data_IF_406966124601
#
_entry.id   IF_406966124601
#
_cell.length_a   1.000
_cell.length_b   1.000
_cell.length_c   1.000
_cell.angle_alpha   90.00
_cell.angle_beta   90.00
_cell.angle_gamma   90.00
#
_symmetry.space_group_name_H-M   'P 1'
#
loop_
_entity.id
_entity.type
_entity.pdbx_description
1 polymer ?
#
# COMPACT_ATOMS: atom_id res chain seq x y z
N UNK A 1 3.40 6.29 25.26
CA UNK A 1 4.80 7.03 24.91
C UNK A 1 4.37 7.19 23.60
N UNK A 2 3.80 8.32 23.32
CA UNK A 2 3.84 8.97 21.29
C UNK A 2 5.18 8.64 21.19
N UNK A 3 5.58 8.10 20.72
CA UNK A 3 7.30 8.17 20.03
C UNK A 3 6.95 9.01 18.98
N UNK A 4 7.52 10.56 19.40
CA UNK A 4 7.99 11.58 18.56
C UNK A 4 8.54 10.91 17.78
N UNK A 5 7.76 10.85 16.20
CA UNK A 5 8.67 10.79 15.24
C UNK A 5 10.02 11.77 14.94
N UNK A 6 11.20 11.27 15.03
CA UNK A 6 12.67 12.30 14.89
C UNK A 6 12.51 12.18 13.38
N UNK A 7 11.97 13.68 12.99
CA UNK A 7 12.44 14.41 11.65
C UNK A 7 14.26 14.56 11.30
N UNK A 8 14.27 13.47 10.91
CA UNK A 8 16.16 13.11 10.54
C UNK A 8 16.54 14.36 9.44
N UNK A 9 17.56 15.42 9.79
CA UNK A 9 17.69 16.39 8.46
C UNK A 9 18.00 15.36 7.67
N UNK A 10 17.76 15.98 6.22
CA UNK A 10 18.41 15.38 5.43
C UNK A 10 19.71 15.72 4.61
N UNK A 11 20.17 14.50 3.64
CA UNK A 11 21.88 14.61 4.28
C UNK A 11 22.46 14.93 3.03
N UNK A 12 23.64 15.32 2.85
CA UNK A 12 24.37 15.40 1.71
C UNK A 12 25.96 15.16 1.61
N UNK A 13 26.43 14.21 1.06
CA UNK A 13 27.95 13.66 1.32
C UNK A 13 28.57 14.55 0.44
N UNK A 14 28.21 15.08 -0.48
CA UNK A 14 29.03 15.97 -1.65
C UNK A 14 27.97 17.16 -2.04
N UNK A 15 29.04 18.26 -2.25
CA UNK A 15 28.31 19.58 -3.36
C UNK A 15 27.87 19.28 -4.21
N UNK A 16 26.61 18.93 -4.80
CA UNK A 16 25.74 19.12 -6.22
C UNK A 16 24.78 19.94 -6.80
N UNK A 17 25.00 20.86 -6.23
CA UNK A 17 24.71 22.06 -6.80
C UNK A 17 24.97 22.58 -8.00
N UNK A 18 24.43 22.32 -9.21
CA UNK A 18 25.02 22.83 -10.54
C UNK A 18 26.39 23.90 -10.76
N UNK A 19 24.97 24.99 -9.99
CA UNK A 19 25.55 26.82 -10.09
C UNK A 19 26.95 26.51 -9.46
N UNK A 20 27.13 26.53 -8.55
CA UNK A 20 28.05 26.30 -7.56
C UNK A 20 29.35 25.85 -7.56
N UNK A 21 29.10 24.50 -8.48
CA UNK A 21 30.55 23.81 -8.96
C UNK A 21 30.78 24.50 -10.23
N UNK A 22 30.15 25.06 -11.19
CA UNK A 22 30.23 25.88 -12.66
C UNK A 22 31.01 26.92 -12.13
N UNK A 23 30.46 27.74 -11.24
CA UNK A 23 30.90 28.64 -10.95
C UNK A 23 32.13 28.52 -10.14
N UNK A 24 32.26 27.76 -9.48
CA UNK A 24 33.83 27.52 -8.58
C UNK A 24 35.18 27.10 -9.68
N UNK A 25 34.59 26.15 -11.22
CA UNK A 25 35.62 25.86 -11.73
C UNK A 25 35.61 27.12 -12.61
N UNK A 26 34.68 27.72 -13.58
CA UNK A 26 35.04 29.10 -13.75
C UNK A 26 36.21 30.15 -13.48
N UNK A 27 35.06 30.67 -11.82
CA UNK A 27 36.12 31.11 -11.09
C UNK A 27 37.84 30.38 -11.02
N UNK A 28 37.58 29.63 -10.97
CA UNK A 28 39.31 28.82 -10.65
C UNK A 28 40.19 29.10 -12.21
N UNK A 29 39.51 28.85 -12.70
CA UNK A 29 40.27 29.33 -14.12
C UNK A 29 40.82 30.57 -14.75
N UNK A 30 39.64 31.39 -14.32
CA UNK A 30 39.88 32.63 -14.81
C UNK A 30 41.44 33.09 -13.73
N UNK A 31 40.93 33.08 -12.92
CA UNK A 31 42.22 33.02 -11.70
C UNK A 31 44.06 32.39 -12.67
N UNK A 32 43.52 31.57 -13.01
CA UNK A 32 44.70 30.92 -13.79
C UNK A 32 45.06 31.38 -14.77
N UNK A 33 44.20 31.91 -15.46
CA UNK A 33 44.40 32.24 -16.96
C UNK A 33 44.65 33.93 -17.09
N UNK A 34 44.31 34.66 -15.64
CA UNK A 34 44.30 35.79 -15.74
C UNK A 34 43.76 36.67 -16.53
N UNK A 35 42.14 36.02 -16.63
CA UNK A 35 41.61 36.76 -17.46
C UNK A 35 40.16 36.26 -17.23
N UNK A 36 38.69 37.08 -17.53
CA UNK A 36 37.62 36.56 -17.74
C UNK A 36 37.22 35.70 -18.84
N UNK A 37 36.16 35.09 -18.53
CA UNK A 37 35.41 34.70 -19.52
C UNK A 37 33.82 34.99 -19.88
N UNK A 38 33.83 35.07 -21.28
CA UNK A 38 32.70 35.76 -21.60
C UNK A 38 31.97 34.45 -21.91
N UNK A 39 30.65 34.54 -22.29
CA UNK A 39 29.42 33.38 -22.20
C UNK A 39 30.02 32.34 -23.63
N UNK A 40 30.10 33.35 -24.60
CA UNK A 40 31.00 32.42 -26.07
C UNK A 40 31.86 32.07 -26.29
N UNK A 41 32.61 31.92 -24.86
CA UNK A 41 34.39 32.03 -25.01
C UNK A 41 34.97 30.43 -24.81
N UNK A 42 35.45 29.98 -25.92
CA UNK A 42 35.29 28.43 -25.96
C UNK A 42 35.89 27.54 -24.56
N UNK A 43 37.21 28.15 -24.05
CA UNK A 43 37.43 27.86 -23.13
C UNK A 43 36.12 27.59 -21.54
N UNK A 44 35.39 28.48 -21.64
CA UNK A 44 33.88 28.77 -20.72
C UNK A 44 33.43 27.67 -21.14
N UNK A 45 32.49 27.05 -22.73
CA UNK A 45 31.83 25.63 -23.29
C UNK A 45 32.78 24.87 -22.63
N UNK A 46 34.06 24.81 -22.85
CA UNK A 46 34.74 23.29 -22.80
C UNK A 46 34.68 23.22 -20.82
N UNK A 47 34.63 24.34 -20.11
CA UNK A 47 34.50 24.00 -18.71
C UNK A 47 33.06 23.57 -18.45
N UNK A 48 32.11 24.41 -18.76
CA UNK A 48 30.42 23.72 -18.95
C UNK A 48 30.46 22.44 -19.10
N UNK A 49 31.06 22.17 -20.23
CA UNK A 49 30.98 20.55 -20.62
C UNK A 49 31.63 19.52 -19.45
N UNK A 50 33.15 20.03 -19.13
CA UNK A 50 33.34 19.53 -17.74
C UNK A 50 32.71 19.32 -16.56
N UNK A 51 31.91 20.63 -16.20
CA UNK A 51 31.03 20.68 -15.48
C UNK A 51 30.08 19.92 -15.29
N UNK A 52 29.43 19.93 -16.30
CA UNK A 52 28.58 18.32 -16.45
C UNK A 52 29.11 16.89 -15.75
N UNK A 53 30.44 16.90 -16.25
CA UNK A 53 30.92 15.50 -15.74
C UNK A 53 30.81 15.25 -14.38
N UNK A 54 31.54 16.73 -13.88
CA UNK A 54 31.40 16.63 -12.18
C UNK A 54 30.55 16.44 -11.76
N UNK A 55 29.38 17.19 -11.90
CA UNK A 55 28.37 17.27 -11.57
C UNK A 55 27.27 15.81 -11.63
N UNK A 56 27.54 15.09 -12.54
CA UNK A 56 26.94 13.93 -12.70
C UNK A 56 27.78 12.79 -11.51
N UNK A 57 28.95 13.06 -11.88
CA UNK A 57 29.79 12.23 -10.73
C UNK A 57 29.51 12.13 -9.22
N UNK A 58 29.46 13.30 -8.85
CA UNK A 58 29.12 14.07 -7.61
C UNK A 58 27.38 13.45 -7.05
N UNK A 59 26.41 13.72 -8.17
CA UNK A 59 25.38 12.94 -7.80
C UNK A 59 25.26 11.50 -7.21
N UNK A 60 26.24 10.89 -8.49
CA UNK A 60 26.72 9.71 -8.25
C UNK A 60 27.23 8.82 -7.08
N UNK A 61 28.11 9.88 -6.38
CA UNK A 61 28.67 9.60 -5.04
C UNK A 61 28.12 9.89 -4.32
N UNK A 62 26.96 10.89 -4.33
CA UNK A 62 26.06 11.19 -2.62
C UNK A 62 24.92 10.39 -2.98
N UNK A 63 24.25 9.46 -4.36
CA UNK A 63 23.70 8.51 -4.33
C UNK A 63 24.13 7.18 -3.43
N UNK A 64 25.72 6.87 -4.00
CA UNK A 64 26.28 5.86 -3.71
C UNK A 64 26.47 5.79 -2.52
N UNK A 65 26.81 7.15 -1.36
CA UNK A 65 27.24 7.00 -0.20
C UNK A 65 25.89 7.13 0.56
N UNK A 66 24.75 7.17 0.28
CA UNK A 66 22.93 7.28 0.70
C UNK A 66 22.54 5.72 0.65
N UNK A 67 23.12 4.96 -0.21
CA UNK A 67 22.78 3.61 -0.19
C UNK A 67 23.31 2.88 0.87
N UNK A 68 24.02 3.35 1.63
CA UNK A 68 24.53 2.85 2.81
C UNK A 68 23.89 3.24 4.19
N UNK A 69 22.76 4.15 3.82
CA UNK A 69 22.09 4.29 5.25
C UNK A 69 20.13 4.03 4.79
N UNK A 70 19.83 3.34 5.78
CA UNK A 70 18.73 2.45 5.34
C UNK A 70 17.59 3.19 4.80
N UNK A 71 17.20 4.88 5.63
CA UNK A 71 16.30 5.68 5.25
C UNK A 71 16.21 6.19 3.60
N UNK A 72 17.71 6.30 3.09
CA UNK A 72 17.68 6.17 1.72
C UNK A 72 18.21 5.33 0.76
N UNK A 73 18.29 4.00 1.17
CA UNK A 73 18.11 3.29 0.54
C UNK A 73 17.62 2.30 -0.55
N UNK A 74 17.35 2.23 -1.78
CA UNK A 74 16.33 1.59 -2.39
C UNK A 74 16.76 0.56 -2.73
N UNK A 75 15.59 -0.59 -3.06
CA UNK A 75 15.77 -1.77 -3.75
C UNK A 75 16.74 -3.01 -3.25
N UNK A 76 17.69 -3.26 -3.92
CA UNK A 76 18.58 -4.61 -3.49
C UNK A 76 19.49 -3.64 -2.26
N UNK A 77 19.95 -2.36 -2.24
CA UNK A 77 20.86 -1.80 -1.16
C UNK A 77 20.07 -2.10 -0.25
N UNK A 78 18.57 -1.72 -0.07
CA UNK A 78 18.00 -1.99 1.15
C UNK A 78 17.93 -3.36 2.07
N UNK A 79 17.70 -4.29 1.25
CA UNK A 79 17.41 -5.62 0.99
C UNK A 79 18.80 -6.38 1.32
N UNK A 80 20.11 -5.63 1.00
CA UNK A 80 21.04 -5.94 1.60
C UNK A 80 21.82 -5.46 3.36
N UNK A 81 21.24 -4.30 3.29
CA UNK A 81 21.34 -3.57 4.60
C UNK A 81 20.20 -4.33 5.81
N UNK A 82 19.20 -4.92 5.40
CA UNK A 82 17.97 -5.70 6.16
C UNK A 82 18.92 -7.46 6.54
N UNK A 83 19.64 -7.54 5.88
CA UNK A 83 20.42 -8.53 6.72
C UNK A 83 21.31 -8.40 8.20
N UNK A 84 21.28 -7.16 8.24
CA UNK A 84 21.58 -6.83 9.66
C UNK A 84 21.01 -6.92 10.96
N UNK A 85 19.56 -7.07 10.44
CA UNK A 85 17.98 -7.24 11.26
C UNK A 85 17.22 -8.43 11.08
N UNK A 86 17.05 -8.93 12.59
CA UNK A 86 16.69 -10.38 12.72
C UNK A 86 15.41 -10.43 12.01
N UNK A 87 15.24 -11.42 10.59
CA UNK A 87 14.21 -11.46 10.47
C UNK A 87 13.66 -10.55 9.01
N UNK A 88 14.41 -9.45 9.19
CA UNK A 88 13.78 -8.67 8.44
C UNK A 88 14.17 -8.93 6.84
N UNK A 89 13.34 -9.58 5.87
CA UNK A 89 13.42 -9.82 5.07
C UNK A 89 12.21 -9.45 4.22
N UNK A 90 12.33 -8.46 2.46
CA UNK A 90 11.49 -8.08 2.22
C UNK A 90 10.29 -9.21 1.38
N UNK A 91 9.20 -8.95 1.69
CA UNK A 91 7.47 -9.61 1.60
C UNK A 91 7.84 -9.49 -0.18
N UNK A 92 7.20 -10.99 -0.49
CA UNK A 92 8.05 -11.28 -1.96
C UNK A 92 6.15 -11.27 -2.58
N UNK A 93 6.15 -11.03 -4.14
CA UNK A 93 4.85 -9.99 -4.31
C UNK A 93 3.81 -12.07 -4.09
N UNK A 94 2.66 -11.54 -3.90
CA UNK A 94 1.61 -12.64 -3.74
C UNK A 94 0.61 -13.05 -4.86
N UNK A 95 0.20 -14.23 -4.95
CA UNK A 95 -0.97 -14.56 -5.99
C UNK A 95 -2.32 -14.50 -4.99
N UNK A 96 -3.41 -13.64 -5.79
CA UNK A 96 -4.67 -13.85 -5.07
C UNK A 96 -5.19 -15.37 -5.64
N UNK A 97 -6.09 -15.49 -4.44
CA UNK A 97 -6.49 -17.19 -4.29
C UNK A 97 -8.39 -17.24 -4.35
N UNK A 98 -8.59 -18.13 -5.27
CA UNK A 98 -10.13 -18.33 -5.06
C UNK A 98 -10.85 -19.59 -4.64
N UNK A 99 -11.88 -19.93 -4.62
CA UNK A 99 -12.48 -21.14 -4.53
C UNK A 99 -13.12 -21.31 -6.00
N UNK A 100 -12.89 -22.22 -6.85
CA UNK A 100 -13.66 -22.57 -8.43
C UNK A 100 -14.61 -23.57 -8.11
N UNK A 101 -15.81 -23.17 -8.23
CA UNK A 101 -17.00 -24.62 -8.38
C UNK A 101 -16.98 -24.75 -10.05
N UNK A 102 -16.89 -25.73 -10.10
CA UNK A 102 -17.42 -27.19 -11.37
C UNK A 102 -18.63 -27.55 -11.39
N UNK A 103 -19.26 -27.21 -12.48
CA UNK A 103 -20.25 -27.73 -12.69
C UNK A 103 -20.34 -28.70 -14.35
N UNK A 104 -20.95 -30.28 -13.59
CA UNK A 104 -21.10 -30.57 -15.00
C UNK A 104 -22.67 -30.82 -15.15
N UNK A 105 -22.62 -30.94 -17.06
CA UNK A 105 -23.95 -30.92 -17.74
C UNK A 105 -25.13 -31.75 -17.15
N UNK A 106 -24.47 -33.33 -17.11
CA UNK A 106 -25.06 -34.81 -16.64
C UNK A 106 -24.49 -34.60 -15.03
N UNK A 107 -24.91 -35.80 -14.02
CA UNK A 107 -24.35 -36.48 -13.39
C UNK A 107 -23.57 -37.87 -13.89
N UNK A 108 -22.57 -38.22 -14.02
CA UNK A 108 -21.96 -39.14 -14.60
C UNK A 108 -21.84 -40.30 -13.65
N UNK A 109 -21.97 -41.30 -13.81
CA UNK A 109 -21.66 -42.93 -13.11
C UNK A 109 -20.28 -42.84 -12.75
N UNK A 110 -19.75 -42.41 -13.27
CA UNK A 110 -17.88 -42.44 -12.85
C UNK A 110 -17.56 -41.55 -12.41
N UNK A 111 -16.51 -41.37 -11.12
CA UNK A 111 -15.86 -40.03 -10.79
C UNK A 111 -15.15 -39.72 -12.42
N UNK A 112 -15.14 -38.22 -12.32
CA UNK A 112 -14.76 -37.35 -13.29
C UNK A 112 -13.33 -36.36 -12.29
N UNK A 113 -12.36 -36.19 -12.91
CA UNK A 113 -11.37 -35.92 -12.63
C UNK A 113 -10.95 -34.49 -13.37
N UNK A 114 -10.94 -32.98 -12.92
CA UNK A 114 -10.76 -32.07 -13.38
C UNK A 114 -9.50 -31.48 -13.04
N UNK A 115 -8.30 -32.01 -14.32
CA UNK A 115 -6.98 -31.22 -14.06
C UNK A 115 -6.19 -30.37 -13.22
N UNK A 116 -5.49 -30.56 -11.87
CA UNK A 116 -4.81 -29.08 -11.94
C UNK A 116 -3.97 -28.13 -13.07
N UNK A 117 -3.92 -27.04 -12.46
CA UNK A 117 -3.65 -26.13 -13.42
C UNK A 117 -4.55 -26.07 -14.67
N UNK A 118 -6.37 -26.55 -14.36
CA UNK A 118 -7.30 -25.63 -15.20
C UNK A 118 -7.69 -24.48 -15.04
N UNK A 119 -8.18 -23.71 -15.94
CA UNK A 119 -7.73 -21.98 -15.83
C UNK A 119 -9.52 -21.50 -16.71
N UNK A 120 -10.01 -20.57 -15.41
CA UNK A 120 -10.75 -19.52 -15.78
C UNK A 120 -10.59 -18.50 -15.65
N UNK A 121 -11.59 -17.26 -16.38
CA UNK A 121 -10.89 -15.73 -16.16
C UNK A 121 -12.42 -15.44 -16.28
N UNK A 122 -12.54 -13.80 -15.00
CA UNK A 122 -13.68 -13.07 -15.25
C UNK A 122 -13.79 -12.48 -16.91
N UNK A 123 -12.63 -12.07 -17.30
CA UNK A 123 -12.57 -10.98 -18.46
C UNK A 123 -11.96 -11.06 -19.33
N UNK A 124 -11.03 -12.46 -19.65
CA UNK A 124 -9.99 -13.02 -20.74
C UNK A 124 -8.46 -12.28 -20.73
N UNK A 125 -8.31 -11.42 -19.58
CA UNK A 125 -6.85 -11.07 -19.61
C UNK A 125 -6.82 -11.78 -17.60
N UNK A 126 -7.15 -11.58 -16.78
CA UNK A 126 -7.17 -11.76 -15.42
C UNK A 126 -7.02 -13.41 -15.22
N UNK A 127 -6.80 -14.56 -15.19
CA UNK A 127 -7.01 -16.21 -15.61
C UNK A 127 -6.40 -16.65 -13.88
N UNK A 128 -7.75 -17.63 -13.46
CA UNK A 128 -7.02 -18.52 -12.40
C UNK A 128 -6.94 -19.75 -12.81
N UNK A 129 -5.97 -20.58 -12.31
CA UNK A 129 -5.88 -21.75 -12.05
C UNK A 129 -6.20 -22.93 -11.42
N UNK A 130 -6.75 -23.72 -11.09
CA UNK A 130 -6.53 -24.99 -10.23
C UNK A 130 -5.40 -24.88 -9.58
N UNK A 131 -5.63 -25.22 -8.35
CA UNK A 131 -4.08 -25.86 -7.40
C UNK A 131 -3.51 -27.05 -7.43
N UNK A 132 -4.90 -28.17 -7.57
CA UNK A 132 -4.72 -29.48 -7.56
C UNK A 132 -5.89 -30.10 -8.10
N UNK A 133 -5.81 -31.41 -8.42
CA UNK A 133 -6.90 -32.10 -9.27
C UNK A 133 -7.95 -31.97 -8.53
N UNK A 134 -8.91 -31.45 -8.88
CA UNK A 134 -10.28 -31.73 -8.84
C UNK A 134 -11.06 -32.96 -8.96
N UNK A 135 -11.91 -34.27 -8.35
CA UNK A 135 -12.81 -35.10 -8.39
C UNK A 135 -13.73 -34.87 -7.66
N UNK A 136 -14.84 -35.04 -9.03
CA UNK A 136 -16.48 -34.86 -8.47
C UNK A 136 -16.35 -36.37 -8.67
N UNK A 137 -17.26 -36.80 -7.53
CA UNK A 137 -17.61 -38.04 -7.65
C UNK A 137 -19.04 -38.70 -7.85
N UNK A 138 -19.09 -39.98 -8.50
CA UNK A 138 -20.06 -40.93 -9.55
C UNK A 138 -21.50 -39.92 -8.71
N UNK A 139 -22.33 -39.63 -9.70
CA UNK A 139 -23.48 -39.32 -9.05
C UNK A 139 -23.86 -37.69 -8.60
N UNK A 140 -22.43 -37.05 -8.61
CA UNK A 140 -22.74 -35.49 -8.13
C UNK A 140 -22.49 -34.72 -9.86
N UNK A 141 -22.95 -33.42 -9.64
CA UNK A 141 -22.75 -32.57 -10.83
C UNK A 141 -22.12 -31.37 -10.63
N UNK A 142 -21.66 -30.84 -9.01
CA UNK A 142 -20.52 -29.77 -8.73
C UNK A 142 -19.41 -30.34 -7.96
N UNK A 143 -18.51 -29.56 -8.16
CA UNK A 143 -16.85 -30.11 -7.03
C UNK A 143 -16.56 -28.84 -7.32
N UNK A 144 -15.74 -28.47 -6.06
CA UNK A 144 -15.23 -27.44 -5.82
C UNK A 144 -13.35 -27.50 -5.16
N UNK A 145 -12.86 -26.39 -5.98
CA UNK A 145 -11.33 -26.47 -5.85
C UNK A 145 -10.59 -24.76 -5.47
N UNK A 146 -9.51 -25.05 -4.96
CA UNK A 146 -8.60 -23.53 -4.63
C UNK A 146 -8.35 -23.39 -5.69
N UNK A 147 -8.19 -22.28 -6.72
CA UNK A 147 -7.40 -21.85 -7.97
C UNK A 147 -6.55 -20.76 -7.50
N UNK A 148 -5.85 -20.58 -8.04
CA UNK A 148 -4.44 -19.06 -8.12
C UNK A 148 -4.92 -18.44 -9.50
N UNK A 149 -4.42 -17.00 -8.98
CA UNK A 149 -4.15 -16.10 -10.27
C UNK A 149 -3.09 -16.34 -11.13
N UNK A 150 -2.37 -16.83 -12.24
CA UNK A 150 -1.64 -16.53 -12.84
C UNK A 150 -0.49 -15.51 -12.61
N UNK A 151 -1.22 -14.32 -12.25
CA UNK A 151 0.01 -12.84 -12.43
C UNK A 151 -0.07 -12.66 -10.78
N UNK A 152 0.85 -12.42 -9.82
CA UNK A 152 1.26 -11.92 -8.91
C UNK A 152 0.53 -10.54 -8.96
N UNK A 153 0.24 -9.94 -7.20
CA UNK A 153 0.00 -8.62 -7.12
C UNK A 153 -1.61 -8.63 -6.93
N UNK A 154 -2.02 -7.23 -6.52
CA UNK A 154 -3.49 -7.39 -6.07
C UNK A 154 -4.30 -7.34 -7.03
N UNK A 155 -3.84 -6.97 -8.92
CA UNK A 155 -4.96 -7.55 -9.79
C UNK A 155 -5.86 -8.85 -10.03
N UNK A 156 -5.23 -9.50 -9.07
CA UNK A 156 -6.27 -10.65 -9.23
C UNK A 156 -7.44 -11.02 -8.00
N UNK A 157 -7.58 -9.42 -7.18
CA UNK A 157 -8.41 -9.48 -6.21
C UNK A 157 -9.84 -8.76 -6.26
N UNK A 158 -10.73 -8.86 -5.59
CA UNK A 158 -11.98 -8.63 -5.30
C UNK A 158 -13.34 -8.76 -6.29
N UNK A 159 -12.66 -10.26 -7.08
CA UNK A 159 -13.68 -10.80 -7.87
C UNK A 159 -14.75 -11.45 -7.25
N UNK A 160 -15.97 -10.75 -7.00
CA UNK A 160 -17.05 -11.47 -6.28
C UNK A 160 -17.98 -12.60 -6.83
N UNK A 161 -17.92 -13.49 -5.54
CA UNK A 161 -19.01 -14.73 -6.81
C UNK A 161 -19.80 -14.84 -7.43
N UNK A 162 -19.19 -15.52 -8.86
CA UNK A 162 -20.24 -15.55 -9.93
C UNK A 162 -19.31 -14.39 -10.91
N UNK A 163 -17.74 -13.75 -10.44
CA UNK A 163 -17.59 -13.26 -11.84
C UNK A 163 -16.68 -13.72 -12.55
N UNK A 164 -15.92 -14.99 -11.85
CA UNK A 164 -15.07 -15.19 -12.55
C UNK A 164 -15.34 -17.05 -12.95
N UNK A 165 -16.63 -16.82 -14.50
CA UNK A 165 -16.99 -18.08 -14.95
C UNK A 165 -17.38 -17.96 -16.65
N UNK A 166 -16.28 -17.77 -16.35
CA UNK A 166 -15.61 -18.29 -18.67
C UNK A 166 -14.72 -19.04 -18.40
N UNK A 167 -14.65 -20.39 -18.85
CA UNK A 167 -13.70 -21.43 -18.62
C UNK A 167 -12.92 -20.55 -19.92
N UNK A 168 -11.43 -21.06 -19.87
CA UNK A 168 -10.49 -21.01 -20.73
C UNK A 168 -9.98 -23.12 -21.42
N UNK A 169 -9.89 -23.61 -20.47
CA UNK A 169 -10.26 -25.33 -20.85
C UNK A 169 -11.43 -25.47 -20.33
N UNK A 170 -11.66 -26.55 -21.63
CA UNK A 170 -13.09 -27.21 -22.20
C UNK A 170 -13.07 -28.49 -21.93
N UNK A 171 -13.55 -29.56 -20.90
CA UNK A 171 -13.92 -30.52 -21.15
C UNK A 171 -15.26 -31.35 -21.56
N UNK A 172 -15.00 -32.53 -21.75
CA UNK A 172 -16.51 -33.28 -22.12
C UNK A 172 -17.37 -33.25 -20.84
N UNK A 173 -18.52 -33.00 -20.86
CA UNK A 173 -19.34 -32.88 -20.10
C UNK A 173 -19.59 -31.92 -19.16
N UNK A 174 -18.48 -30.71 -19.67
CA UNK A 174 -18.44 -29.13 -19.02
C UNK A 174 -19.47 -28.33 -19.20
N UNK A 175 -20.52 -27.60 -17.89
CA UNK A 175 -21.24 -27.15 -17.88
C UNK A 175 -20.96 -25.43 -17.76
N UNK A 176 -20.44 -25.21 -16.51
CA UNK A 176 -20.14 -23.91 -16.61
C UNK A 176 -18.81 -23.92 -15.06
N UNK A 177 -18.19 -22.95 -14.54
CA UNK A 177 -17.37 -22.97 -13.57
C UNK A 177 -17.89 -21.61 -13.12
N UNK A 178 -17.64 -21.71 -11.72
CA UNK A 178 -17.87 -20.06 -10.96
C UNK A 178 -16.90 -19.73 -10.12
N UNK A 179 -16.83 -19.03 -9.54
CA UNK A 179 -15.89 -18.55 -8.49
C UNK A 179 -16.75 -18.62 -6.98
N UNK A 180 -17.11 -18.77 -5.96
CA UNK A 180 -17.69 -19.77 -4.88
C UNK A 180 -17.42 -18.23 -3.91
N UNK A 181 -16.40 -18.22 -3.71
CA UNK A 181 -15.73 -17.15 -2.72
C UNK A 181 -15.06 -15.75 -3.35
N UNK A 182 -14.90 -14.99 -2.81
CA UNK A 182 -14.37 -13.60 -3.16
C UNK A 182 -12.71 -13.85 -3.30
N UNK A 183 -12.38 -13.30 -4.89
CA UNK A 183 -10.46 -13.36 -4.64
C UNK A 183 -10.29 -12.31 -3.69
N UNK A 184 -9.12 -13.12 -3.02
CA UNK A 184 -7.97 -11.94 -2.15
C UNK A 184 -6.94 -12.60 -2.16
N UNK A 185 -5.99 -12.21 -1.16
CA UNK A 185 -4.32 -12.60 -1.05
C UNK A 185 -3.33 -11.93 -1.55
N UNK A 186 -3.95 -11.41 -2.99
CA UNK A 186 -2.76 -11.25 -4.12
C UNK A 186 -2.64 -9.64 -3.67
N UNK A 187 -0.77 -9.87 -3.67
CA UNK A 187 -0.06 -8.18 -3.01
C UNK A 187 1.07 -8.72 -3.85
N UNK A 188 1.39 -7.09 -4.29
CA UNK A 188 2.41 -6.22 -5.12
C UNK A 188 3.67 -7.03 -4.09
N UNK A 189 4.81 -6.85 -4.53
CA UNK A 189 6.14 -6.90 -3.26
C UNK A 189 6.36 -5.96 -2.90
N UNK A 190 6.67 -5.88 -1.47
CA UNK A 190 6.26 -4.58 -0.63
C UNK A 190 7.39 -3.62 -0.94
N UNK A 191 6.69 -2.66 -1.03
CA UNK A 191 7.81 -1.18 -1.17
C UNK A 191 8.80 -0.75 0.11
N UNK A 192 9.70 -0.29 -0.32
CA UNK A 192 10.70 0.12 -0.16
C UNK A 192 10.14 0.66 1.45
N UNK A 193 9.74 1.67 1.90
CA UNK A 193 9.33 2.74 2.45
C UNK A 193 8.29 1.69 3.56
N UNK A 194 7.73 0.75 3.10
CA UNK A 194 7.19 -0.21 3.86
C UNK A 194 8.16 -0.83 4.51
N UNK A 195 8.92 -1.76 3.81
CA UNK A 195 9.99 -2.50 4.47
C UNK A 195 11.12 -1.87 4.83
N UNK A 196 11.42 -0.57 4.96
CA UNK A 196 11.69 0.28 6.41
C UNK A 196 11.38 0.32 7.40
N UNK A 197 10.45 1.11 7.28
CA UNK A 197 9.56 0.84 8.31
C UNK A 197 9.13 -0.18 9.51
N UNK A 198 9.00 -1.53 8.73
CA UNK A 198 8.92 -3.34 9.25
C UNK A 198 10.24 -3.29 9.35
N UNK A 199 11.63 -3.25 9.38
CA UNK A 199 12.62 -3.44 9.49
C UNK A 199 13.53 -2.53 10.75
N UNK A 200 12.61 -1.44 10.90
CA UNK A 200 12.66 -0.81 12.04
C UNK A 200 12.22 -1.54 13.56
N UNK A 201 10.62 -1.71 13.07
CA UNK A 201 10.03 -2.40 13.90
C UNK A 201 10.42 -3.73 14.50
N UNK A 202 11.72 -4.25 13.81
CA UNK A 202 12.03 -5.76 13.49
C UNK A 202 12.90 -5.89 14.87
N UNK A 203 13.81 -4.46 15.51
CA UNK A 203 13.74 -4.77 16.57
C UNK A 203 13.35 -5.03 18.26
N UNK A 204 11.90 -4.98 17.84
CA UNK A 204 11.12 -5.05 19.23
C UNK A 204 10.68 -6.33 19.23
N UNK A 205 11.53 -7.75 18.37
CA UNK A 205 11.42 -8.87 17.75
C UNK A 205 12.55 -9.55 19.29
N UNK A 206 13.73 -8.77 19.43
CA UNK A 206 14.58 -9.44 20.11
C UNK A 206 14.30 -9.41 21.53
N UNK A 207 13.41 -8.87 21.82
CA UNK A 207 12.43 -9.63 23.38
C UNK A 207 11.83 -10.69 22.90
N UNK A 208 11.61 -11.67 23.82
CA UNK A 208 10.92 -12.78 24.35
C UNK A 208 10.02 -12.51 25.50
N UNK A 209 9.70 -11.33 26.04
CA UNK A 209 8.73 -11.50 26.75
C UNK A 209 7.66 -10.74 26.43
N UNK A 210 7.31 -10.83 25.16
CA UNK A 210 6.04 -10.36 24.32
C UNK A 210 5.67 -8.70 24.50
N UNK A 211 6.88 -8.30 24.07
CA UNK A 211 6.66 -6.46 24.10
C UNK A 211 5.23 -6.21 22.92
N UNK A 212 4.05 -5.18 22.95
CA UNK A 212 3.13 -5.44 21.58
C UNK A 212 3.91 -4.85 20.78
N UNK A 213 4.84 -4.00 20.32
CA UNK A 213 5.74 -4.13 18.87
C UNK A 213 5.84 -5.21 18.28
N UNK A 214 6.17 -6.41 19.02
CA UNK A 214 6.81 -7.38 18.32
C UNK A 214 5.53 -8.25 17.95
N UNK A 215 4.16 -8.23 18.52
CA UNK A 215 3.23 -9.22 17.62
C UNK A 215 2.70 -8.14 16.88
N UNK A 216 3.27 -6.57 16.75
CA UNK A 216 2.85 -5.96 15.79
C UNK A 216 3.59 -6.07 14.29
N UNK A 217 4.78 -6.16 14.94
CA UNK A 217 5.72 -6.63 13.57
C UNK A 217 5.36 -8.22 12.70
N UNK A 218 4.98 -8.99 13.75
CA UNK A 218 5.06 -10.36 13.14
C UNK A 218 3.40 -10.47 12.50
N UNK A 219 1.98 -9.71 12.96
CA UNK A 219 1.35 -9.61 11.85
C UNK A 219 1.49 -8.60 10.95
N UNK A 220 2.48 -7.43 10.67
CA UNK A 220 2.93 -7.39 9.58
C UNK A 220 3.89 -8.05 8.61
N UNK A 221 4.51 -8.90 9.31
CA UNK A 221 5.00 -10.10 8.44
C UNK A 221 4.47 -10.32 7.40
N UNK A 222 2.64 -10.91 8.31
CA UNK A 222 2.13 -12.16 7.12
C UNK A 222 1.96 -11.59 5.88
N UNK A 223 1.65 -10.53 5.40
CA UNK A 223 1.70 -9.70 4.07
C UNK A 223 1.71 -8.45 3.97
N UNK A 224 2.24 -8.02 3.05
CA UNK A 224 2.58 -6.85 2.20
C UNK A 224 0.95 -5.50 1.79
N UNK A 225 -0.36 -6.42 1.94
CA UNK A 225 -1.25 -5.79 2.02
C UNK A 225 -1.73 -5.42 3.50
N UNK A 226 -0.97 -5.20 4.71
CA UNK A 226 -1.17 -5.35 5.63
C UNK A 226 -0.69 -3.76 6.15
N UNK A 227 -1.34 -2.98 5.94
CA UNK A 227 -1.05 -1.24 6.11
C UNK A 227 -0.85 -1.10 7.60
N UNK A 228 -1.33 -1.32 8.93
CA UNK A 228 -1.59 -1.39 10.14
C UNK A 228 -2.55 -2.35 10.95
N UNK A 229 -1.52 -2.35 11.99
CA UNK A 229 -1.56 -3.02 13.30
C UNK A 229 -1.59 -2.38 14.32
N UNK A 230 -2.53 -3.00 15.42
CA UNK A 230 -2.56 -2.75 16.85
C UNK A 230 -2.94 -3.82 17.52
N UNK A 231 -1.80 -4.08 18.31
CA UNK A 231 -1.51 -5.04 19.73
C UNK A 231 -2.34 -3.83 20.75
N UNK A 232 -2.97 -4.69 21.36
CA UNK A 232 -3.56 -4.09 23.17
C UNK A 232 -3.63 -5.07 24.17
N UNK A 233 -3.52 -5.35 25.12
CA UNK A 233 -3.78 -5.86 26.40
C UNK A 233 -4.91 -6.01 27.18
N UNK A 234 -6.12 -6.18 26.67
CA UNK A 234 -7.37 -5.78 27.05
C UNK A 234 -7.07 -6.86 28.63
N UNK A 235 -6.93 -7.64 29.18
CA UNK A 235 -6.87 -8.67 30.48
C UNK A 235 -5.10 -8.70 30.73
N UNK A 236 -4.94 -9.56 31.77
CA UNK A 236 -3.33 -10.57 31.69
C UNK A 236 -3.18 -11.61 31.17
N UNK A 237 -2.37 -11.50 30.17
CA UNK A 237 -2.26 -13.02 29.77
C UNK A 237 -3.52 -13.33 27.96
N UNK A 238 -4.13 -12.00 27.95
CA UNK A 238 -4.84 -12.00 26.61
C UNK A 238 -4.45 -10.39 25.66
N UNK A 239 -3.83 -10.72 24.46
CA UNK A 239 -3.42 -9.93 23.33
C UNK A 239 -4.64 -10.18 22.35
N UNK A 240 -5.36 -8.62 22.24
CA UNK A 240 -5.62 -7.99 20.78
C UNK A 240 -5.45 -7.66 20.10
N UNK A 241 -5.06 -8.65 18.88
CA UNK A 241 -4.38 -7.94 17.45
C UNK A 241 -5.62 -7.99 16.37
N UNK A 242 -5.51 -6.01 16.11
CA UNK A 242 -6.31 -5.67 15.03
C UNK A 242 -5.79 -5.44 13.86
N UNK A 243 -5.97 -5.90 12.56
CA UNK A 243 -5.16 -5.48 10.82
C UNK A 243 -6.20 -5.19 10.38
N UNK A 244 -5.33 -3.91 9.50
CA UNK A 244 -5.99 -2.85 8.43
C UNK A 244 -5.03 -3.32 7.54
N UNK A 245 -5.75 -3.00 6.50
CA UNK A 245 -5.26 -3.53 5.07
C UNK A 245 -4.64 -1.86 4.68
N UNK A 246 -4.22 -2.10 3.49
CA UNK A 246 -3.84 -0.88 2.13
C UNK A 246 -5.08 -0.46 2.19
N UNK A 247 -5.27 0.50 1.86
CA UNK A 247 -6.50 1.77 1.51
C UNK A 247 -7.71 1.82 2.73
N UNK A 248 -7.22 1.00 3.74
CA UNK A 248 -7.90 1.52 4.83
C UNK A 248 -8.98 -0.01 4.51
N UNK A 249 -8.87 -0.87 3.94
CA UNK A 249 -9.60 -2.13 3.52
C UNK A 249 -9.80 -2.97 5.24
N UNK A 250 -10.93 -3.58 5.11
CA UNK A 250 -11.22 -5.11 6.30
C UNK A 250 -10.36 -5.91 5.77
N UNK A 251 -9.96 -6.45 6.62
CA UNK A 251 -9.04 -8.02 5.97
C UNK A 251 -10.03 -9.17 5.94
N UNK A 252 -10.22 -10.07 4.88
CA UNK A 252 -11.03 -11.19 4.97
C UNK A 252 -10.32 -12.00 6.34
N UNK A 253 -11.15 -13.53 6.15
CA UNK A 253 -11.13 -14.12 7.18
C UNK A 253 -9.55 -15.46 7.07
N UNK A 254 -9.11 -15.04 5.45
CA UNK A 254 -7.80 -15.50 4.97
C UNK A 254 -6.49 -14.97 5.69
N UNK A 255 -6.78 -13.82 5.82
CA UNK A 255 -5.23 -12.96 5.75
C UNK A 255 -5.60 -13.33 8.04
N UNK A 256 -6.61 -12.46 8.19
CA UNK A 256 -6.99 -12.80 9.58
C UNK A 256 -6.79 -14.38 10.20
N UNK A 257 -6.85 -15.23 9.38
CA UNK A 257 -6.24 -16.65 9.77
C UNK A 257 -4.63 -17.01 9.87
N UNK A 258 -3.68 -16.11 8.62
CA UNK A 258 -2.24 -16.26 8.55
C UNK A 258 -1.74 -15.29 9.38
N UNK A 259 -2.69 -14.30 9.78
CA UNK A 259 -1.70 -13.91 10.83
C UNK A 259 -2.22 -14.13 12.36
N UNK A 260 -2.73 -14.66 12.66
CA UNK A 260 -3.44 -15.65 13.84
C UNK A 260 -2.32 -17.10 13.81
N UNK A 261 -2.31 -17.87 12.83
CA UNK A 261 -1.23 -18.77 13.01
C UNK A 261 0.33 -18.18 13.11
N UNK A 262 0.85 -17.04 12.48
CA UNK A 262 2.11 -16.57 12.71
C UNK A 262 1.98 -15.96 13.98
N UNK A 263 1.52 -15.48 14.91
CA UNK A 263 1.39 -15.04 16.31
C UNK A 263 1.26 -16.19 17.26
N UNK A 264 0.33 -17.23 16.59
CA UNK A 264 -0.01 -18.04 17.78
C UNK A 264 1.47 -19.22 17.70
N UNK A 265 2.26 -18.96 17.20
CA UNK A 265 3.89 -20.21 16.97
C UNK A 265 4.58 -19.79 17.60
N UNK A 266 4.66 -21.25 18.21
CA UNK A 266 5.83 -21.34 19.91
C UNK A 266 6.79 -20.61 19.58
N UNK A 267 7.57 -20.01 18.67
CA UNK A 267 8.84 -19.47 18.41
C UNK A 267 8.58 -17.60 18.41
N UNK A 268 6.82 -17.66 18.41
CA UNK A 268 6.74 -16.11 18.40
C UNK A 268 5.68 -15.74 19.96
N UNK A 269 4.71 -16.26 20.35
CA UNK A 269 4.00 -15.98 21.47
C UNK A 269 4.74 -16.56 22.73
N UNK A 270 4.75 -15.84 24.07
CA UNK A 270 4.59 -16.41 25.03
C UNK A 270 4.06 -17.10 25.19
N UNK A 271 4.35 -18.16 26.64
CA UNK A 271 3.08 -19.34 26.73
C UNK A 271 2.09 -19.25 27.49
N UNK A 272 2.09 -18.21 28.21
CA UNK A 272 1.13 -17.49 28.75
C UNK A 272 0.26 -16.82 28.13
N UNK A 273 0.66 -16.28 27.19
CA UNK A 273 -0.48 -15.37 25.95
C UNK A 273 -1.36 -15.65 25.16
N UNK A 274 -2.44 -15.62 25.22
CA UNK A 274 -3.91 -15.64 24.64
C UNK A 274 -3.91 -15.02 23.23
N UNK A 275 -3.75 -15.04 22.27
CA UNK A 275 -3.39 -13.96 20.96
C UNK A 275 -5.02 -14.38 20.14
N UNK A 276 -5.76 -13.37 20.01
CA UNK A 276 -6.53 -13.07 19.20
C UNK A 276 -6.24 -11.87 18.15
N UNK A 277 -7.06 -12.21 16.66
CA UNK A 277 -6.62 -11.59 15.73
C UNK A 277 -8.41 -11.52 14.99
N UNK A 278 -8.35 -10.04 14.95
CA UNK A 278 -9.35 -9.97 14.04
C UNK A 278 -9.32 -8.39 13.33
N UNK A 279 -10.39 -8.02 12.41
CA UNK A 279 -10.48 -6.64 12.01
C UNK A 279 -10.83 -5.37 12.85
N UNK A 280 -10.32 -4.15 12.48
CA UNK A 280 -10.83 -3.13 13.44
C UNK A 280 -12.42 -2.87 13.34
N UNK A 281 -12.56 -2.21 14.31
CA UNK A 281 -14.17 -1.80 14.65
C UNK A 281 -14.39 -0.59 13.53
N UNK A 282 -15.30 -1.01 12.41
CA UNK A 282 -15.35 0.43 11.43
C UNK A 282 -16.92 1.08 12.34
N UNK A 283 -15.58 2.63 11.95
CA UNK A 283 -16.56 3.86 12.83
C UNK A 283 -17.34 4.76 11.53
N UNK A 284 -18.26 4.30 11.48
CA UNK A 284 -18.89 5.71 10.01
C UNK A 284 -19.00 7.05 10.74
N UNK A 285 -18.43 7.51 9.38
CA UNK A 285 -18.89 8.93 8.86
C UNK A 285 -19.08 9.53 7.64
N UNK A 286 -19.66 10.88 7.55
CA UNK A 286 -20.13 10.94 6.31
C UNK A 286 -19.70 12.10 5.78
N UNK A 287 -19.38 12.78 4.60
CA UNK A 287 -18.55 13.68 3.94
C UNK A 287 -20.11 14.20 3.34
N UNK A 288 -20.53 15.64 3.81
CA UNK A 288 -21.73 16.70 3.35
C UNK A 288 -20.68 18.30 3.26
N UNK A 289 -20.36 18.53 2.18
CA UNK A 289 -19.32 19.66 2.01
C UNK A 289 -19.92 20.39 1.08
N UNK A 290 -20.20 21.89 1.21
CA UNK A 290 -20.77 22.95 -0.16
C UNK A 290 -19.12 23.65 -0.60
N UNK A 291 -18.88 23.86 -1.76
CA UNK A 291 -18.01 24.75 -2.15
C UNK A 291 -18.27 25.69 -3.00
N UNK A 292 -17.75 26.72 -2.98
CA UNK A 292 -17.87 27.91 -3.66
C UNK A 292 -16.69 28.49 -4.08
N UNK A 293 -16.44 28.73 -5.44
CA UNK A 293 -15.52 29.41 -6.42
C UNK A 293 -15.67 30.79 -6.59
N UNK A 294 -14.71 31.56 -6.26
CA UNK A 294 -14.41 32.96 -6.86
C UNK A 294 -14.79 33.17 -8.20
N UNK A 295 -15.92 34.47 -8.36
CA UNK A 295 -16.35 34.83 -9.93
C UNK A 295 -15.12 35.15 -10.61
N UNK A 296 -13.88 35.64 -10.42
CA UNK A 296 -12.64 35.88 -11.46
C UNK A 296 -11.38 34.70 -11.67
N UNK A 297 -12.02 33.60 -10.96
CA UNK A 297 -11.06 32.50 -11.25
C UNK A 297 -10.11 32.43 -12.56
N UNK A 298 -9.03 32.16 -12.44
CA UNK A 298 -8.24 31.28 -13.18
C UNK A 298 -8.43 30.58 -14.17
N UNK A 299 -8.83 29.58 -13.02
CA UNK A 299 -8.98 28.29 -13.56
C UNK A 299 -10.76 28.02 -13.79
N UNK A 300 -11.02 27.11 -15.02
CA UNK A 300 -12.10 26.60 -15.33
C UNK A 300 -12.88 26.28 -14.28
N UNK A 301 -14.22 26.15 -13.91
CA UNK A 301 -15.01 25.74 -12.69
C UNK A 301 -15.60 23.72 -13.08
N UNK A 302 -14.97 23.03 -14.31
CA UNK A 302 -15.15 21.82 -13.97
C UNK A 302 -13.26 21.23 -13.95
N UNK A 303 -12.39 22.39 -14.19
CA UNK A 303 -10.98 21.49 -13.60
C UNK A 303 -11.19 21.79 -12.07
N UNK A 304 -11.76 22.82 -11.33
CA UNK A 304 -12.12 22.82 -9.74
C UNK A 304 -12.85 21.99 -9.31
N UNK A 305 -13.57 21.58 -10.19
CA UNK A 305 -14.92 20.32 -9.57
C UNK A 305 -14.19 19.20 -9.41
N UNK A 306 -12.97 18.92 -10.56
CA UNK A 306 -12.14 17.93 -10.60
C UNK A 306 -10.83 17.84 -9.34
N UNK A 307 -10.51 18.64 -9.14
CA UNK A 307 -9.49 18.94 -7.99
C UNK A 307 -10.40 19.12 -6.87
N UNK A 308 -11.36 19.41 -6.66
CA UNK A 308 -12.06 19.12 -5.09
C UNK A 308 -12.62 17.44 -5.07
N UNK A 309 -13.09 17.18 -6.29
CA UNK A 309 -13.37 15.54 -6.25
C UNK A 309 -11.55 14.72 -5.47
N UNK A 310 -10.72 14.99 -6.23
CA UNK A 310 -9.22 14.21 -6.26
C UNK A 310 -9.16 14.79 -4.57
N UNK A 311 -9.35 15.88 -4.00
CA UNK A 311 -8.90 16.48 -2.47
C UNK A 311 -9.45 15.51 -1.71
N UNK A 312 -11.32 15.87 -2.08
CA UNK A 312 -12.61 14.17 -1.22
C UNK A 312 -11.78 13.02 -1.25
N UNK A 313 -11.09 12.36 -1.75
CA UNK A 313 -10.39 11.13 -2.50
C UNK A 313 -9.27 10.82 -1.49
N UNK A 314 -8.27 11.60 -1.28
CA UNK A 314 -7.51 11.66 -1.06
C UNK A 314 -7.63 11.84 0.78
N UNK A 315 -8.49 12.85 1.28
CA UNK A 315 -9.11 13.29 2.47
C UNK A 315 -9.67 11.42 3.18
N UNK A 316 -10.45 10.95 2.54
CA UNK A 316 -11.04 9.71 2.22
C UNK A 316 -9.77 8.92 2.76
N UNK A 317 -8.88 8.51 1.53
CA UNK A 317 -7.43 7.29 2.17
C UNK A 317 -6.86 8.03 2.83
N UNK A 318 -6.58 9.21 3.49
CA UNK A 318 -5.80 9.43 4.50
C UNK A 318 -6.53 9.32 5.82
N UNK A 319 -7.77 9.46 5.74
CA UNK A 319 -8.59 8.89 7.18
C UNK A 319 -8.99 7.31 7.03
N UNK A 320 -9.01 6.76 6.49
CA UNK A 320 -9.31 5.38 6.27
C UNK A 320 -7.86 4.32 6.53
N UNK A 321 -6.46 5.21 6.28
CA UNK A 321 -4.89 4.13 6.41
C UNK A 321 -4.50 4.05 7.41
N UNK A 322 -4.92 4.49 8.62
CA UNK A 322 -4.50 3.82 9.74
C UNK A 322 -5.70 4.12 11.06
N UNK A 323 -5.57 3.04 11.96
CA UNK A 323 -6.50 2.78 12.96
C UNK A 323 -6.02 4.34 14.13
N UNK A 324 -7.34 4.42 15.22
CA UNK A 324 -7.07 5.37 15.80
C UNK A 324 -6.68 6.68 15.43
N UNK A 325 -6.98 6.80 14.33
CA UNK A 325 -6.64 8.32 13.88
C UNK A 325 -8.57 8.92 13.86
N UNK A 326 -8.64 10.40 14.56
CA UNK A 326 -9.64 11.18 15.25
C UNK A 326 -10.05 11.39 13.65
N UNK A 327 -11.17 11.21 13.35
CA UNK A 327 -12.53 12.22 12.42
C UNK A 327 -11.67 13.74 12.52
N UNK A 328 -11.44 14.77 11.52
CA UNK A 328 -10.91 15.81 11.62
C UNK A 328 -11.40 16.90 10.37
N UNK A 329 -12.54 17.08 10.50
CA UNK A 329 -13.26 18.25 9.85
C UNK A 329 -12.08 19.50 9.01
N UNK A 330 -11.11 19.55 9.84
CA UNK A 330 -10.02 20.58 9.63
C UNK A 330 -9.12 20.29 8.26
N UNK A 331 -8.69 18.69 8.35
CA UNK A 331 -8.16 18.21 7.34
C UNK A 331 -8.60 18.29 5.94
N UNK A 332 -9.94 17.84 6.22
CA UNK A 332 -10.73 18.14 4.75
C UNK A 332 -10.85 19.33 4.17
N UNK A 333 -10.60 20.33 5.14
CA UNK A 333 -10.89 21.75 4.50
C UNK A 333 -9.48 22.03 4.03
N UNK A 334 -8.60 21.78 5.02
CA UNK A 334 -7.11 22.22 4.52
C UNK A 334 -6.80 21.33 2.76
N UNK A 335 -7.07 20.19 2.29
CA UNK A 335 -7.40 19.70 0.93
C UNK A 335 -7.98 20.21 0.13
N UNK A 336 -8.93 20.97 0.65
CA UNK A 336 -9.92 21.37 -0.31
C UNK A 336 -9.54 22.56 -0.61
N UNK A 337 -8.86 23.61 0.56
CA UNK A 337 -8.78 24.46 0.22
C UNK A 337 -7.50 24.89 -1.00
N UNK A 338 -6.97 23.93 -0.93
CA UNK A 338 -5.69 23.93 -2.05
C UNK A 338 -6.10 23.70 -3.35
N UNK A 339 -7.05 23.77 -3.43
CA UNK A 339 -7.55 23.18 -4.76
C UNK A 339 -8.08 24.69 -5.80
N UNK A 340 -8.36 25.73 -4.79
CA UNK A 340 -8.77 26.79 -5.33
C UNK A 340 -9.91 27.33 -5.04
N UNK A 341 -10.64 26.44 -4.33
CA UNK A 341 -11.90 27.37 -4.08
C UNK A 341 -11.63 28.67 -2.63
N UNK A 342 -12.64 29.14 -2.98
CA UNK A 342 -12.27 30.76 -2.26
C UNK A 342 -13.11 30.04 -0.91
N UNK A 343 -13.79 29.71 -0.78
CA UNK A 343 -14.44 28.92 0.62
C UNK A 343 -14.94 27.76 0.74
N UNK A 344 -15.06 27.21 1.99
CA UNK A 344 -16.07 25.71 1.86
C UNK A 344 -16.53 25.31 3.17
N UNK A 345 -17.98 25.18 3.46
CA UNK A 345 -18.77 24.69 4.03
C UNK A 345 -19.18 23.21 4.37
N UNK A 346 -18.26 22.84 5.47
CA UNK A 346 -18.45 21.33 6.23
C UNK A 346 -19.42 21.25 6.84
N UNK A 347 -20.01 20.57 6.79
CA UNK A 347 -22.09 20.18 7.50
C UNK A 347 -21.73 18.70 8.29
N UNK A 348 -20.91 18.15 7.58
CA UNK A 348 -20.37 17.05 7.94
C UNK A 348 -18.74 16.31 7.29
N UNK A 349 -17.99 15.73 7.86
CA UNK A 349 -18.07 15.22 9.41
C UNK A 349 -17.91 16.39 10.54
N UNK A 350 -18.05 16.08 11.37
CA UNK A 350 -17.53 17.07 12.76
C UNK A 350 -16.93 16.05 13.54
N UNK A 351 -16.02 16.70 14.33
CA UNK A 351 -14.57 16.29 14.71
C UNK A 351 -15.31 15.14 16.09
N UNK A 352 -14.55 13.61 15.81
CA UNK A 352 -15.33 12.32 16.18
C UNK A 352 -13.53 11.90 16.49
N UNK A 353 -14.00 11.42 17.71
CA UNK A 353 -12.47 10.61 18.34
C UNK A 353 -12.97 8.79 18.02
N UNK A 354 -11.62 8.39 17.48
CA UNK A 354 -11.44 7.18 17.29
C UNK A 354 -10.66 6.03 17.84
N UNK A 355 -11.22 4.95 18.68
CA UNK A 355 -10.60 4.32 19.41
C UNK A 355 -9.56 3.49 18.91
N UNK A 356 -7.94 3.34 19.63
CA UNK A 356 -7.15 2.78 18.90
C UNK A 356 -7.10 1.84 17.76
N UNK A 357 -7.98 0.63 18.36
CA UNK A 357 -8.37 -0.46 17.52
C UNK A 357 -9.55 -0.31 16.88
N UNK A 358 -9.62 0.83 16.44
CA UNK A 358 -10.97 1.32 15.66
C UNK A 358 -10.39 2.32 14.01
N UNK A 359 -11.35 1.90 12.95
CA UNK A 359 -10.75 2.87 11.63
C UNK A 359 -12.17 3.35 11.02
N UNK A 360 -12.16 4.81 10.95
CA UNK A 360 -12.88 5.69 10.25
C UNK A 360 -13.21 5.71 8.90
N UNK A 361 -14.53 5.09 8.37
CA UNK A 361 -14.77 4.27 7.35
C UNK A 361 -16.11 5.72 6.84
N UNK A 362 -15.58 5.68 5.63
CA UNK A 362 -16.50 7.34 4.74
C UNK A 362 -17.78 6.11 4.46
N UNK A 363 -19.00 6.67 4.78
CA UNK A 363 -20.66 6.02 4.25
C UNK A 363 -20.67 7.31 2.62
N UNK A 364 -21.64 8.29 3.26
CA UNK A 364 -22.49 8.48 2.39
C UNK A 364 -21.05 10.32 1.82
N UNK A 365 -21.08 10.42 0.60
CA UNK A 365 -20.38 11.41 0.05
C UNK A 365 -21.41 12.28 -0.67
N UNK A 366 -21.35 13.82 -0.08
CA UNK A 366 -22.37 14.37 -0.85
C UNK A 366 -21.62 16.01 -1.05
N UNK A 367 -20.63 16.11 -2.26
CA UNK A 367 -19.93 17.56 -2.44
C UNK A 367 -20.71 18.09 -3.43
N UNK A 368 -20.82 19.44 -3.03
CA UNK A 368 -22.14 20.89 -3.76
C UNK A 368 -21.05 21.83 -4.17
N UNK A 369 -21.22 22.50 -5.38
CA UNK A 369 -20.88 23.67 -5.70
C UNK A 369 -21.90 24.51 -5.69
N UNK A 370 -21.82 24.94 -4.36
CA UNK A 370 -22.40 26.29 -4.27
C UNK A 370 -22.49 27.52 -4.93
N UNK A 371 -21.25 27.57 -5.94
CA UNK A 371 -22.05 28.78 -7.04
C UNK A 371 -20.68 29.70 -6.92
N UNK A 372 -20.73 30.53 -7.97
CA UNK A 372 -19.32 31.84 -7.70
C UNK A 372 -19.53 33.03 -6.72
N UNK A 373 -19.09 33.42 -6.23
CA UNK A 373 -19.02 34.35 -4.97
C UNK A 373 -17.90 35.62 -5.47
N UNK A 374 -17.95 36.99 -5.04
CA UNK A 374 -16.97 37.80 -5.38
C UNK A 374 -16.50 37.92 -3.93
N UNK A 375 -15.53 38.94 -4.34
CA UNK A 375 -14.38 39.14 -2.98
C UNK A 375 -15.65 39.86 -2.17
#
# INVERSE_FOLDING_TARGET
MTTKSRIYPDISYVETDTETIVNTLIQGYEKIAGRTLYPADPARLFILWVADIIVQERVNIDFSAKQNIPRYAEGEYLDSLAELFKGAERLEPEKARTTLQYTLSIPLEVATTIPAGTRATPDGEIVFATLEDLTIPAGQRTGSVEAECQIEGANGNGFVPGQINQPIDVFPYYESVENITESAGGAGRESDAAFYERMRESVETYSTAGPLGGYEYFAKSASALIADVKATSPEPGEVDVRVLLTGGELPGEEILKEVSDILNADTVRPLTDHVTVAAPQAVPYNINVSYYTQEDSALSADTIAADVAAAVKSFQKWQAEKMGRDVNPSQLIALLMQTGVKRVEVRSPVFATVADNAVAQVGTVSVVNGGAERE
#
